data_IF_685702021252
#
_entry.id   IF_685702021252
#
_cell.length_a   1.000
_cell.length_b   1.000
_cell.length_c   1.000
_cell.angle_alpha   90.00
_cell.angle_beta   90.00
_cell.angle_gamma   90.00
#
_symmetry.space_group_name_H-M   'P 1'
#
loop_
_entity.id
_entity.type
_entity.pdbx_description
1 polymer ?
#
# COMPACT_ATOMS: atom_id res chain seq x y z
N UNK A 1 -20.23 12.99 7.40
CA UNK A 1 -19.11 13.41 6.48
C UNK A 1 -17.53 13.60 7.28
N UNK A 2 -16.72 13.03 7.09
CA UNK A 2 -15.56 12.90 7.51
C UNK A 2 -14.70 13.43 6.82
N UNK A 3 -14.41 15.12 7.10
CA UNK A 3 -13.48 16.12 6.52
C UNK A 3 -12.19 15.16 6.33
N UNK A 4 -11.62 15.32 5.01
CA UNK A 4 -10.24 14.58 5.09
C UNK A 4 -9.46 16.59 4.61
N UNK A 5 -8.69 16.71 6.08
CA UNK A 5 -8.29 18.12 5.72
C UNK A 5 -7.06 18.00 4.87
N UNK A 6 -6.96 18.82 3.82
CA UNK A 6 -6.45 19.06 2.59
C UNK A 6 -5.22 19.08 3.08
N UNK A 7 -4.09 18.06 2.98
CA UNK A 7 -2.78 18.04 3.81
C UNK A 7 -1.82 18.42 2.75
N UNK A 8 -0.70 18.23 3.43
CA UNK A 8 0.72 18.66 2.30
C UNK A 8 1.04 18.04 1.38
N UNK A 9 0.39 16.89 0.84
CA UNK A 9 0.42 15.93 -0.17
C UNK A 9 -0.74 16.27 -1.21
N UNK A 10 -0.16 16.40 -2.43
CA UNK A 10 -0.86 16.45 -3.69
C UNK A 10 -2.00 15.74 -4.48
N UNK A 11 -1.94 14.53 -3.25
CA UNK A 11 -3.26 13.74 -3.66
C UNK A 11 -3.78 12.85 -2.54
N UNK A 12 -4.95 11.85 -2.64
CA UNK A 12 -5.47 11.41 -1.47
C UNK A 12 -5.44 9.79 -1.92
N UNK A 13 -5.22 9.00 -0.69
CA UNK A 13 -5.06 8.08 -1.02
C UNK A 13 -6.00 7.10 -0.07
N UNK A 14 -6.47 6.28 -0.81
CA UNK A 14 -7.33 5.36 0.36
C UNK A 14 -7.05 3.78 -0.08
N UNK A 15 -7.70 2.94 1.12
CA UNK A 15 -7.23 1.32 0.79
C UNK A 15 -8.66 0.94 0.85
N UNK A 16 -8.26 0.27 -0.35
CA UNK A 16 -9.31 -0.30 -1.43
C UNK A 16 -9.39 -2.28 -1.01
N UNK A 17 -8.44 -2.55 -0.71
CA UNK A 17 -8.24 -3.67 -0.18
C UNK A 17 -7.16 -4.24 1.04
N UNK A 18 -6.87 -5.25 1.53
CA UNK A 18 -5.55 -5.22 2.17
C UNK A 18 -6.01 -7.23 2.57
N UNK A 19 -4.79 -7.79 2.77
CA UNK A 19 -4.52 -8.97 2.58
C UNK A 19 -3.05 -9.59 3.07
N UNK A 20 -2.55 -10.75 3.62
CA UNK A 20 -2.02 -11.48 4.00
C UNK A 20 -1.72 -12.33 2.76
N UNK A 21 -0.48 -12.39 1.99
CA UNK A 21 0.11 -13.39 1.16
C UNK A 21 1.30 -13.79 1.74
N UNK A 22 1.52 -15.34 1.49
CA UNK A 22 3.08 -15.82 1.39
C UNK A 22 4.14 -15.52 0.53
N UNK A 23 3.30 -14.87 -0.83
CA UNK A 23 3.95 -15.15 -2.01
C UNK A 23 3.76 -13.37 -2.24
N UNK A 24 4.86 -12.39 -2.61
CA UNK A 24 4.81 -11.52 -3.75
C UNK A 24 5.16 -11.88 -4.77
N UNK A 25 4.49 -10.88 -5.86
CA UNK A 25 5.03 -11.35 -7.56
C UNK A 25 6.83 -11.75 -7.49
N UNK A 26 7.15 -12.58 -8.07
CA UNK A 26 8.49 -12.80 -8.12
C UNK A 26 9.25 -12.89 -6.52
N UNK A 27 8.43 -13.32 -5.86
CA UNK A 27 9.10 -12.71 -4.43
C UNK A 27 8.44 -13.46 -3.40
N UNK A 28 8.45 -14.80 -2.83
CA UNK A 28 8.33 -15.46 -2.23
C UNK A 28 8.70 -15.41 -0.34
N UNK A 29 8.02 -15.26 0.23
CA UNK A 29 8.10 -14.72 1.97
C UNK A 29 9.31 -15.61 2.60
N UNK A 30 10.37 -15.22 3.25
CA UNK A 30 11.03 -16.18 4.00
C UNK A 30 10.63 -16.60 5.11
N UNK A 31 10.93 -18.24 5.64
CA UNK A 31 10.52 -18.70 6.52
C UNK A 31 10.30 -18.08 7.89
N UNK A 32 8.66 -17.56 8.33
CA UNK A 32 8.75 -17.06 9.57
C UNK A 32 8.23 -15.35 9.74
N UNK A 33 8.14 -14.85 7.85
CA UNK A 33 7.10 -13.74 7.37
C UNK A 33 6.55 -14.27 6.66
N UNK A 34 5.41 -13.00 6.44
CA UNK A 34 4.51 -12.48 5.22
C UNK A 34 4.52 -11.76 4.30
N UNK A 35 3.93 -11.38 3.20
CA UNK A 35 3.84 -10.14 2.65
C UNK A 35 2.50 -9.47 3.35
N UNK A 36 2.27 -8.46 4.05
CA UNK A 36 0.81 -7.88 3.35
C UNK A 36 1.04 -7.56 2.33
N UNK A 37 -0.45 -7.24 1.77
CA UNK A 37 -0.84 -6.74 0.20
C UNK A 37 -1.64 -5.67 0.62
N UNK A 38 -1.29 -4.55 0.30
CA UNK A 38 -2.32 -3.46 0.34
C UNK A 38 -2.98 -3.10 -1.58
N UNK A 39 -4.42 -3.09 -1.99
CA UNK A 39 -4.85 -2.23 -3.16
C UNK A 39 -5.08 -0.93 -2.66
N UNK A 40 -4.14 0.10 -3.15
CA UNK A 40 -4.28 1.13 -3.00
C UNK A 40 -5.22 2.49 -3.82
N UNK A 41 -6.30 3.20 -3.65
CA UNK A 41 -6.82 3.90 -4.65
C UNK A 41 -5.94 5.35 -4.31
N UNK A 42 -5.15 6.13 -5.03
CA UNK A 42 -4.01 6.77 -5.59
C UNK A 42 -5.32 8.40 -6.27
N UNK A 43 -5.86 9.16 -5.71
CA UNK A 43 -6.15 10.11 -6.29
C UNK A 43 -5.73 11.36 -6.28
N UNK A 44 -5.41 12.13 -7.48
CA UNK A 44 -4.34 13.54 -7.82
C UNK A 44 -5.58 14.33 -7.10
N UNK A 45 -4.96 15.73 -6.62
CA UNK A 45 -5.75 16.67 -6.45
C UNK A 45 -6.43 17.34 -7.49
N UNK A 46 -7.60 18.03 -7.52
CA UNK A 46 -8.58 18.11 -8.44
C UNK A 46 -7.90 19.13 -9.43
N UNK A 47 -7.99 19.07 -10.56
CA UNK A 47 -7.31 20.00 -11.76
C UNK A 47 -5.65 20.17 -11.51
N UNK A 48 -4.97 19.12 -11.23
CA UNK A 48 -3.86 19.09 -10.64
C UNK A 48 -3.07 17.80 -11.27
N UNK A 49 -2.09 17.75 -11.94
CA UNK A 49 -1.78 16.02 -12.44
C UNK A 49 -0.37 16.01 -11.26
N UNK A 50 -0.13 14.25 -11.54
CA UNK A 50 0.83 14.77 -10.67
C UNK A 50 2.28 13.17 -10.92
N UNK A 51 3.14 13.16 -10.47
CA UNK A 51 4.31 12.58 -10.78
C UNK A 51 4.09 11.04 -10.07
N UNK A 52 4.24 9.90 -10.37
CA UNK A 52 3.73 8.50 -10.14
C UNK A 52 5.63 8.28 -9.49
N UNK A 53 5.14 7.80 -8.16
CA UNK A 53 5.02 8.67 -7.14
C UNK A 53 5.07 10.18 -7.29
N UNK A 54 4.73 10.57 -6.11
CA UNK A 54 5.39 11.74 -5.58
C UNK A 54 6.46 11.11 -4.73
N UNK A 55 8.05 11.95 -5.70
CA UNK A 55 9.08 11.58 -5.45
C UNK A 55 9.72 11.84 -4.07
N UNK A 56 8.76 12.00 -3.29
CA UNK A 56 8.91 11.97 -1.54
C UNK A 56 7.92 11.37 -0.84
N UNK A 57 6.94 11.02 -1.33
CA UNK A 57 6.27 9.75 -0.58
C UNK A 57 6.94 8.82 -0.33
N UNK A 58 6.73 8.00 0.56
CA UNK A 58 6.64 6.25 0.75
C UNK A 58 5.85 6.05 2.26
N UNK A 59 4.91 4.71 1.55
CA UNK A 59 4.08 3.93 2.05
C UNK A 59 4.77 3.49 3.34
N UNK A 60 4.31 3.29 4.06
CA UNK A 60 4.91 2.23 5.45
C UNK A 60 3.46 1.65 6.05
N UNK A 61 3.54 0.66 6.39
CA UNK A 61 2.56 -0.01 7.35
C UNK A 61 3.11 -0.48 8.94
N UNK A 62 2.67 0.36 9.45
CA UNK A 62 3.28 0.76 10.97
C UNK A 62 2.06 -0.36 11.66
N UNK A 63 2.18 -1.22 12.93
CA UNK A 63 2.27 -1.83 13.59
C UNK A 63 2.94 -2.27 14.97
N UNK A 64 1.96 -2.73 15.80
CA UNK A 64 2.87 -2.72 17.18
C UNK A 64 4.59 -3.77 17.18
N UNK A 65 5.36 -3.01 17.49
CA UNK A 65 6.76 -3.93 17.20
C UNK A 65 7.51 -3.70 16.17
N UNK A 66 6.59 -2.91 14.67
CA UNK A 66 7.67 -2.78 13.58
C UNK A 66 8.62 -2.19 13.19
N UNK A 67 8.81 -1.81 14.61
CA UNK A 67 10.37 -0.73 14.29
C UNK A 67 11.78 -1.85 14.97
N UNK A 68 10.82 -2.30 16.12
CA UNK A 68 11.78 -3.94 16.80
C UNK A 68 12.07 -4.78 15.53
N UNK A 69 11.35 -5.15 14.77
CA UNK A 69 11.43 -6.22 13.66
C UNK A 69 12.27 -5.44 12.71
N UNK A 70 12.36 -4.06 12.45
CA UNK A 70 13.16 -3.51 10.94
C UNK A 70 14.65 -3.76 11.81
N UNK A 71 14.54 -3.36 13.49
CA UNK A 71 16.30 -3.22 13.96
C UNK A 71 16.60 -4.44 13.59
N UNK A 72 15.65 -5.83 14.14
CA UNK A 72 16.60 -7.20 13.75
C UNK A 72 16.77 -7.44 12.73
N UNK A 73 16.07 -6.87 11.43
CA UNK A 73 16.12 -6.99 9.83
C UNK A 73 15.83 -6.22 9.00
N UNK A 74 16.99 -5.11 8.78
CA UNK A 74 16.30 -4.04 7.93
C UNK A 74 15.03 -4.38 6.73
N UNK A 75 15.44 -4.94 6.32
CA UNK A 75 14.02 -5.37 4.98
C UNK A 75 13.14 -6.00 5.34
N UNK A 76 12.82 -6.49 6.81
CA UNK A 76 11.67 -6.27 7.22
C UNK A 76 10.77 -5.26 7.67
N UNK A 77 9.51 -5.47 8.21
CA UNK A 77 8.63 -4.15 8.79
C UNK A 77 8.92 -2.37 8.86
N UNK A 78 8.16 -1.90 8.75
CA UNK A 78 8.51 -0.29 8.78
C UNK A 78 9.10 0.04 7.98
N UNK A 79 9.36 -0.61 7.16
CA UNK A 79 9.98 -0.22 5.85
C UNK A 79 9.28 0.42 4.50
N UNK A 80 9.82 0.99 3.53
CA UNK A 80 8.71 1.42 2.85
C UNK A 80 8.33 0.48 1.57
N UNK A 81 7.17 0.29 1.42
CA UNK A 81 6.39 -0.18 0.48
C UNK A 81 6.62 -0.35 -0.87
N UNK A 82 7.48 0.52 -1.39
CA UNK A 82 7.90 1.43 -2.72
C UNK A 82 8.25 0.09 -3.62
N UNK A 83 7.61 -0.52 -4.41
CA UNK A 83 8.65 -1.74 -4.63
C UNK A 83 8.88 -2.02 -6.35
N UNK A 84 8.60 -0.30 -6.55
CA UNK A 84 8.45 -0.26 -8.43
C UNK A 84 7.31 -0.79 -9.04
N UNK A 85 6.07 -0.67 -8.12
CA UNK A 85 5.25 -0.79 -8.70
C UNK A 85 4.32 0.26 -10.10
N UNK A 86 3.37 -0.09 -10.69
CA UNK A 86 2.80 0.49 -11.63
C UNK A 86 1.78 1.01 -10.93
N UNK A 87 1.46 2.09 -11.17
CA UNK A 87 -0.09 2.95 -11.01
C UNK A 87 -1.15 1.93 -12.44
N UNK A 88 -2.15 1.72 -12.17
CA UNK A 88 -3.31 1.26 -12.98
C UNK A 88 -4.54 1.89 -12.95
N UNK A 89 -5.60 2.06 -14.18
CA UNK A 89 -6.85 2.54 -14.46
C UNK A 89 -7.59 1.35 -13.42
N UNK A 90 -9.07 1.97 -13.40
CA UNK A 90 -9.92 1.08 -12.65
C UNK A 90 -10.14 -0.55 -13.13
N UNK A 91 -10.70 0.32 -14.69
CA UNK A 91 -10.40 -0.79 -15.87
C UNK A 91 -9.52 -2.47 -15.57
N UNK A 92 -8.36 -1.68 -15.73
CA UNK A 92 -7.16 -2.36 -15.61
C UNK A 92 -7.27 -3.22 -14.53
N UNK A 93 -7.05 -2.85 -13.30
CA UNK A 93 -7.58 -3.44 -12.24
C UNK A 93 -8.50 -5.03 -12.31
N UNK A 94 -9.34 -4.25 -12.81
CA UNK A 94 -10.48 -4.66 -12.94
C UNK A 94 -10.59 -5.98 -14.15
N UNK A 95 -9.87 -5.80 -14.98
CA UNK A 95 -9.48 -6.93 -16.12
C UNK A 95 -8.13 -7.41 -15.95
N UNK A 96 -7.13 -7.43 -14.67
CA UNK A 96 -6.32 -7.94 -14.14
C UNK A 96 -4.94 -7.52 -15.54
N UNK A 97 -5.15 -6.54 -15.78
CA UNK A 97 -4.07 -6.07 -17.03
C UNK A 97 -3.06 -5.08 -16.23
N UNK A 98 -2.26 -6.16 -15.71
CA UNK A 98 -0.84 -5.07 -14.78
C UNK A 98 0.32 -5.04 -16.25
N UNK A 99 0.01 -5.39 -17.66
CA UNK A 99 1.17 -5.29 -18.46
C UNK A 99 1.18 -3.88 -19.09
N UNK A 100 0.12 -2.70 -19.07
CA UNK A 100 0.08 -1.48 -19.38
C UNK A 100 0.44 -0.39 -18.65
N UNK A 101 0.37 -0.87 -17.56
CA UNK A 101 0.55 0.55 -16.08
C UNK A 101 1.56 1.26 -16.11
N UNK A 102 1.18 2.49 -15.79
CA UNK A 102 2.49 3.55 -15.59
C UNK A 102 3.10 3.39 -14.72
N UNK A 103 4.67 3.61 -14.72
CA UNK A 103 5.94 3.16 -14.22
C UNK A 103 5.48 4.76 -12.87
N UNK A 104 5.66 3.87 -11.36
CA UNK A 104 5.70 5.26 -10.14
C UNK A 104 7.49 5.10 -10.05
N UNK A 105 8.03 5.52 -11.47
CA UNK A 105 9.34 6.40 -11.38
C UNK A 105 9.49 7.16 -11.98
N UNK A 106 8.56 7.52 -13.12
CA UNK A 106 8.80 8.51 -14.44
C UNK A 106 7.29 8.52 -14.83
N UNK A 107 6.13 7.99 -14.60
CA UNK A 107 4.70 8.60 -15.40
C UNK A 107 4.19 9.37 -14.89
N UNK A 108 3.44 10.60 -15.46
CA UNK A 108 2.36 11.41 -15.39
C UNK A 108 1.21 10.75 -14.23
N UNK A 109 0.57 10.64 -13.35
CA UNK A 109 -1.10 10.65 -13.34
C UNK A 109 -1.90 11.84 -13.92
N UNK A 110 -2.99 11.50 -14.39
CA UNK A 110 -3.77 12.86 -15.41
C UNK A 110 -4.74 13.29 -13.59
N UNK A 111 -4.81 14.73 -13.99
CA UNK A 111 -5.61 15.29 -12.84
C UNK A 111 -6.95 14.73 -13.41
N UNK A 112 -7.65 14.80 -11.49
CA UNK A 112 -9.30 14.04 -11.35
C UNK A 112 -9.06 12.83 -11.81
N UNK A 113 -7.93 11.81 -12.14
CA UNK A 113 -8.27 10.74 -12.22
C UNK A 113 -7.81 9.97 -11.25
N UNK A 114 -8.55 8.57 -10.83
CA UNK A 114 -8.47 7.76 -9.72
C UNK A 114 -7.24 6.63 -10.36
N UNK A 115 -6.15 6.29 -9.66
CA UNK A 115 -4.71 4.93 -9.92
C UNK A 115 -4.96 4.28 -8.86
N UNK A 116 -4.78 2.97 -9.31
CA UNK A 116 -4.68 1.96 -8.15
C UNK A 116 -3.36 1.21 -8.33
N UNK A 117 -2.78 1.25 -7.21
CA UNK A 117 -1.46 0.40 -7.29
C UNK A 117 -1.09 -0.74 -6.02
N UNK A 118 -0.98 -1.52 -6.02
CA UNK A 118 -0.32 -2.75 -5.10
C UNK A 118 0.68 -2.40 -4.32
N UNK A 119 0.56 -2.69 -3.23
CA UNK A 119 1.86 -1.86 -1.87
C UNK A 119 2.17 -3.51 -1.52
N UNK A 120 3.43 -3.83 -1.60
CA UNK A 120 3.63 -4.65 -0.30
C UNK A 120 4.58 -4.57 0.67
N UNK A 121 4.12 -5.29 1.73
CA UNK A 121 5.37 -5.30 2.71
C UNK A 121 5.94 -6.37 3.44
N UNK A 122 7.36 -6.86 3.74
CA UNK A 122 7.09 -7.97 4.34
C UNK A 122 6.93 -8.07 5.90
N UNK A 123 6.21 -8.79 6.51
CA UNK A 123 6.61 -8.67 7.98
C UNK A 123 6.49 -10.22 8.83
N UNK A 124 6.76 -10.14 9.94
CA UNK A 124 6.50 -11.30 10.71
C UNK A 124 5.00 -12.06 10.33
N UNK A 125 5.18 -13.12 10.16
CA UNK A 125 3.92 -13.86 10.19
C UNK A 125 3.00 -13.84 11.63
N UNK A 126 3.72 -13.63 12.53
CA UNK A 126 3.21 -13.19 13.68
C UNK A 126 2.63 -11.88 14.44
N UNK A 127 3.04 -11.45 13.69
CA UNK A 127 2.79 -9.64 13.99
C UNK A 127 1.26 -9.33 14.25
N UNK A 128 1.00 -8.60 15.22
CA UNK A 128 -0.28 -8.14 15.81
C UNK A 128 -0.66 -6.87 15.09
N UNK A 129 -1.82 -6.64 14.10
CA UNK A 129 -2.04 -6.32 13.24
C UNK A 129 -3.33 -5.11 13.41
N UNK A 130 -3.71 -5.90 14.95
CA UNK A 130 -5.11 -4.92 15.35
C UNK A 130 -4.82 -3.54 15.15
N UNK A 131 -4.02 -2.93 15.05
CA UNK A 131 -4.00 -1.18 15.28
C UNK A 131 -2.88 -1.03 14.16
N UNK A 132 -3.48 -1.73 13.27
CA UNK A 132 -2.37 -1.43 11.76
C UNK A 132 -2.90 -0.25 11.10
N UNK A 133 -1.67 0.52 10.41
CA UNK A 133 -2.30 1.96 9.75
C UNK A 133 -1.25 1.76 8.36
N UNK A 134 -1.36 2.07 7.36
CA UNK A 134 -1.01 2.87 6.31
C UNK A 134 -0.33 3.85 6.65
N UNK A 135 1.21 4.50 6.74
CA UNK A 135 1.54 5.88 6.95
C UNK A 135 1.94 6.28 5.71
N UNK A 136 1.84 7.20 5.65
CA UNK A 136 2.70 8.11 4.10
C UNK A 136 3.97 8.94 4.85
N UNK A 137 4.65 9.53 4.42
CA UNK A 137 5.04 10.19 5.02
C UNK A 137 6.28 11.24 4.16
N UNK A 138 6.89 12.05 4.30
CA UNK A 138 7.70 13.16 3.09
C UNK A 138 8.62 13.09 4.35
N UNK A 139 10.38 13.16 3.55
CA UNK A 139 11.73 13.12 4.00
C UNK A 139 11.93 12.80 5.34
N UNK A 140 11.25 11.04 5.49
CA UNK A 140 11.63 10.25 6.52
C UNK A 140 10.67 10.47 8.42
N UNK A 141 9.75 11.43 7.98
CA UNK A 141 8.34 11.01 9.30
C UNK A 141 7.48 11.00 9.03
N UNK A 142 6.53 9.73 9.31
CA UNK A 142 5.11 9.63 8.74
C UNK A 142 4.48 10.42 9.68
N UNK A 143 3.63 11.48 8.96
CA UNK A 143 2.87 12.11 9.46
C UNK A 143 1.03 11.95 9.03
N UNK A 144 1.20 11.23 7.95
CA UNK A 144 -0.45 10.99 7.61
C UNK A 144 -0.84 9.59 7.64
N UNK A 145 -1.69 9.15 8.37
CA UNK A 145 -1.27 7.83 8.92
C UNK A 145 -2.95 7.07 8.64
N UNK A 146 -4.12 6.69 8.09
CA UNK A 146 -5.34 5.80 8.15
C UNK A 146 -5.39 4.12 8.22
N UNK A 147 -6.13 4.05 9.34
CA UNK A 147 -6.17 2.63 9.97
C UNK A 147 -6.51 1.79 8.45
N UNK A 148 -5.80 0.44 8.43
CA UNK A 148 -6.03 -0.43 7.74
C UNK A 148 -7.02 -1.79 7.36
N UNK A 149 -7.95 -1.34 9.05
CA UNK A 149 -9.33 -2.02 8.80
C UNK A 149 -9.28 -3.29 9.00
N UNK A 150 -9.74 -4.20 8.12
CA UNK A 150 -9.93 -5.48 8.02
C UNK A 150 -8.85 -6.13 7.38
N UNK A 151 -8.07 -6.80 7.40
CA UNK A 151 -7.50 -7.59 6.83
C UNK A 151 -7.48 -8.96 6.30
N UNK A 152 -7.99 -9.36 5.35
CA UNK A 152 -7.99 -10.73 5.09
C UNK A 152 -6.67 -11.87 4.74
N UNK A 153 -6.59 -12.98 5.11
CA UNK A 153 -5.91 -13.68 5.31
C UNK A 153 -6.13 -14.52 3.72
N UNK A 154 -4.86 -14.30 2.58
CA UNK A 154 -5.20 -15.57 1.40
C UNK A 154 -5.17 -16.97 2.30
N UNK A 155 -6.16 -17.42 2.13
CA UNK A 155 -6.78 -19.15 2.38
C UNK A 155 -8.10 -19.17 3.14
N UNK A 156 -9.01 -17.66 3.74
CA UNK A 156 -9.98 -17.91 3.92
C UNK A 156 -10.76 -18.07 3.20
N UNK A 157 -11.26 -19.29 2.87
CA UNK A 157 -12.40 -19.36 1.74
C UNK A 157 -13.86 -18.68 2.54
N UNK A 158 -14.34 -17.97 1.55
CA UNK A 158 -15.92 -17.29 2.36
C UNK A 158 -16.51 -18.81 2.59
N UNK A 159 -17.29 -18.47 3.97
CA UNK A 159 -18.12 -19.08 4.59
C UNK A 159 -19.03 -19.40 3.63
N UNK A 160 -19.23 -20.83 3.16
CA UNK A 160 -20.70 -21.30 1.79
C UNK A 160 -21.28 -21.54 2.99
N UNK A 161 -22.41 -20.67 3.23
CA UNK A 161 -23.61 -20.43 3.19
C UNK A 161 -24.87 -21.63 2.65
N UNK A 162 -24.77 -22.56 3.96
CA UNK A 162 -25.61 -23.92 3.64
C UNK A 162 -26.99 -23.59 3.46
#
# INVERSE_FOLDING_TARGET
MLSVKTGSYPHSVRIADADLSPDAPGSPAPQGLTHIKLLLKVTSTPGRPMKAPHPKAYWVVKYDGCEAAQKARSLIACGGMDDGSKYYTEEQIRNEDYSTGIYNQFGDLEADTPYWIVAWQLIPEKADLSGAQLCEAINGAPDNCIPLGTIRQDGATSPTTG
#
